data_IF_677872720983
#
_entry.id   IF_677872720983
#
_cell.length_a   1.000
_cell.length_b   1.000
_cell.length_c   1.000
_cell.angle_alpha   90.00
_cell.angle_beta   90.00
_cell.angle_gamma   90.00
#
_symmetry.space_group_name_H-M   'P 1'
#
loop_
_entity.id
_entity.type
_entity.pdbx_description
1 polymer ?
#
# COMPACT_ATOMS: atom_id res chain seq x y z
N UNK A 1 5.23 -3.21 -11.96
CA UNK A 1 6.11 -2.72 -11.00
C UNK A 1 4.96 -1.13 -10.60
N UNK A 2 4.67 -2.04 -9.72
CA UNK A 2 3.79 -0.95 -8.52
C UNK A 2 4.25 -1.04 -7.15
N UNK A 3 4.62 -2.62 -7.38
CA UNK A 3 3.81 -3.87 -5.53
C UNK A 3 5.85 -3.20 -5.21
N UNK A 4 6.98 -3.22 -5.92
CA UNK A 4 8.30 -3.31 -5.89
C UNK A 4 8.52 -1.71 -4.85
N UNK A 5 8.16 -0.60 -5.41
CA UNK A 5 8.69 0.63 -5.27
C UNK A 5 7.51 0.72 -3.91
N UNK A 6 6.38 0.58 -3.72
CA UNK A 6 5.27 0.42 -2.72
C UNK A 6 5.81 0.26 -1.39
N UNK A 7 6.80 -0.70 -1.05
CA UNK A 7 7.33 -0.99 -0.19
C UNK A 7 8.00 -0.19 0.67
N UNK A 8 9.36 0.72 -0.03
CA UNK A 8 9.42 1.75 0.56
C UNK A 8 9.04 2.95 0.83
N UNK A 9 7.61 2.89 0.88
CA UNK A 9 6.39 4.17 0.93
C UNK A 9 5.85 4.06 2.51
N UNK A 10 6.00 5.38 3.45
CA UNK A 10 4.97 5.39 4.60
C UNK A 10 3.69 5.08 4.57
N UNK A 11 3.27 4.16 4.92
CA UNK A 11 1.98 3.93 4.77
C UNK A 11 1.29 4.53 5.79
N UNK A 12 1.07 5.56 5.86
CA UNK A 12 0.06 6.53 6.73
C UNK A 12 -1.62 6.28 6.28
N UNK A 13 -2.35 6.61 6.78
CA UNK A 13 -3.76 5.98 6.81
C UNK A 13 -4.06 6.77 5.56
N UNK A 14 -3.75 8.44 4.85
CA UNK A 14 -3.52 8.79 4.16
C UNK A 14 -3.40 8.10 2.81
N UNK A 15 -1.97 7.97 2.62
CA UNK A 15 -1.63 7.08 1.70
C UNK A 15 -2.44 5.36 1.34
N UNK A 16 -2.87 5.09 2.54
CA UNK A 16 -3.81 3.99 2.51
C UNK A 16 -5.24 4.36 1.61
N UNK A 17 -5.68 5.26 2.12
CA UNK A 17 -6.77 6.08 1.66
C UNK A 17 -6.61 6.30 -0.14
N UNK A 18 -6.02 7.02 -0.09
CA UNK A 18 -5.34 7.34 -1.63
C UNK A 18 -5.23 5.84 -2.74
N UNK A 19 -4.43 4.80 -1.93
CA UNK A 19 -4.43 3.73 -2.76
C UNK A 19 -5.80 3.48 -2.91
N UNK A 20 -6.31 2.56 -1.78
CA UNK A 20 -8.05 2.58 -2.59
C UNK A 20 -8.84 3.33 -3.05
N UNK A 21 -8.93 4.45 -3.70
CA UNK A 21 -9.34 5.09 -4.31
C UNK A 21 -9.10 4.88 -5.95
N UNK A 22 -7.63 5.43 -5.85
CA UNK A 22 -7.42 4.55 -7.44
C UNK A 22 -7.29 3.34 -7.55
N UNK A 23 -7.30 1.87 -6.61
CA UNK A 23 -7.92 0.94 -6.89
C UNK A 23 -9.42 0.76 -7.25
N UNK A 24 -10.01 1.53 -6.99
CA UNK A 24 -11.42 1.81 -6.91
C UNK A 24 -12.06 2.46 -8.09
N UNK A 25 -10.69 3.21 -8.69
CA UNK A 25 -11.34 3.95 -10.17
C UNK A 25 -10.77 3.15 -11.30
N UNK A 26 -9.61 1.85 -10.80
CA UNK A 26 -10.06 1.70 -12.03
C UNK A 26 -10.39 0.00 -11.96
N UNK A 27 -10.87 -0.72 -11.36
CA UNK A 27 -11.88 -1.28 -10.87
C UNK A 27 -13.00 -0.86 -11.64
N UNK A 28 -13.85 0.36 -11.31
CA UNK A 28 -15.15 0.83 -11.88
C UNK A 28 -14.94 0.85 -13.46
N UNK A 29 -13.34 0.86 -13.92
CA UNK A 29 -13.04 1.55 -15.49
C UNK A 29 -13.18 0.29 -16.62
N UNK A 30 -12.56 -1.17 -15.52
CA UNK A 30 -12.39 -2.37 -15.89
C UNK A 30 -14.20 -3.15 -15.71
N UNK A 31 -14.91 -2.96 -14.98
CA UNK A 31 -16.03 -3.71 -14.36
C UNK A 31 -17.09 -2.82 -15.47
N UNK A 32 -16.94 -1.78 -15.77
CA UNK A 32 -18.50 -0.70 -16.61
C UNK A 32 -19.29 -0.59 -15.34
N UNK A 33 -20.12 0.28 -16.62
CA UNK A 33 -21.09 0.41 -15.87
C UNK A 33 -22.18 -0.60 -15.22
N UNK A 34 -22.97 -0.54 -15.10
CA UNK A 34 -24.49 -1.84 -14.21
C UNK A 34 -25.20 -1.00 -15.27
N UNK A 35 -26.07 -1.66 -16.04
CA UNK A 35 -27.67 -2.07 -16.29
C UNK A 35 -28.53 -2.30 -15.59
N UNK A 36 -29.34 -1.16 -14.86
CA UNK A 36 -30.39 -0.88 -14.32
C UNK A 36 -31.66 -0.56 -15.16
N UNK A 37 -32.12 -1.63 -15.69
CA UNK A 37 -33.53 -1.76 -16.22
C UNK A 37 -32.84 -1.01 -17.62
N UNK A 38 -33.60 0.17 -17.94
CA UNK A 38 -33.43 0.96 -19.26
C UNK A 38 -32.29 2.23 -19.12
N UNK A 39 -32.10 2.20 -17.69
CA UNK A 39 -30.74 2.90 -17.06
C UNK A 39 -29.41 2.55 -17.31
N UNK A 40 -28.39 3.21 -17.02
CA UNK A 40 -27.13 3.17 -17.42
C UNK A 40 -26.78 3.44 -15.31
N UNK A 41 -26.41 2.85 -14.64
CA UNK A 41 -25.51 3.39 -13.40
C UNK A 41 -24.30 3.16 -13.28
N UNK A 42 -23.68 4.19 -12.68
CA UNK A 42 -21.99 3.89 -12.05
C UNK A 42 -22.42 3.14 -10.88
N UNK A 43 -21.21 1.89 -10.42
CA UNK A 43 -21.12 0.82 -9.42
C UNK A 43 -21.27 1.52 -8.08
N UNK A 44 -21.79 0.80 -6.88
CA UNK A 44 -21.67 1.11 -5.53
C UNK A 44 -20.19 0.69 -5.52
N UNK A 45 -19.75 1.09 -4.10
CA UNK A 45 -18.31 0.83 -3.71
C UNK A 45 -18.49 -0.78 -3.03
N UNK A 46 -19.81 -1.38 -2.73
CA UNK A 46 -20.47 -2.78 -2.38
C UNK A 46 -20.04 -3.66 -3.36
N UNK A 47 -20.94 -3.25 -4.73
CA UNK A 47 -20.92 -4.06 -5.50
C UNK A 47 -19.52 -4.20 -6.41
N UNK A 48 -18.49 -3.12 -6.01
CA UNK A 48 -17.37 -3.55 -6.91
C UNK A 48 -16.64 -4.56 -6.09
N UNK A 49 -16.41 -4.34 -4.52
CA UNK A 49 -15.98 -5.53 -3.88
C UNK A 49 -16.37 -6.73 -4.07
N UNK A 50 -18.14 -7.09 -4.00
CA UNK A 50 -18.44 -8.14 -4.32
C UNK A 50 -18.26 -8.64 -5.39
N UNK A 51 -17.79 -8.18 -6.78
CA UNK A 51 -17.03 -8.38 -7.87
C UNK A 51 -16.02 -9.21 -7.65
N UNK A 52 -15.05 -8.10 -7.45
CA UNK A 52 -13.69 -8.03 -7.00
C UNK A 52 -13.44 -9.68 -6.33
N UNK A 53 -13.93 -9.70 -5.17
CA UNK A 53 -13.53 -11.13 -4.60
C UNK A 53 -11.72 -11.28 -4.17
N UNK A 54 -11.21 -10.27 -4.39
CA UNK A 54 -10.06 -10.47 -3.69
C UNK A 54 -9.79 -9.35 -2.57
N UNK A 55 -8.70 -9.84 -1.25
CA UNK A 55 -8.43 -8.43 -0.56
C UNK A 55 -7.66 -7.51 -1.48
N UNK A 56 -8.07 -6.16 -0.93
CA UNK A 56 -8.00 -4.69 -1.04
C UNK A 56 -6.47 -4.50 -1.82
N UNK A 57 -5.77 -3.86 -2.85
CA UNK A 57 -5.01 -3.42 -3.14
C UNK A 57 -3.95 -2.94 -1.48
N UNK A 58 -5.01 -2.53 -0.95
CA UNK A 58 -3.61 -1.69 0.38
C UNK A 58 -3.42 -2.47 1.40
N UNK A 59 -4.04 -3.95 1.62
CA UNK A 59 -4.11 -4.83 2.12
C UNK A 59 -2.54 -6.25 1.69
N UNK A 60 -2.84 -5.88 -0.18
CA UNK A 60 -1.67 -7.07 -0.53
C UNK A 60 -0.37 -6.26 -0.28
N UNK A 61 -0.19 -4.64 -0.46
CA UNK A 61 1.13 -3.49 0.04
C UNK A 61 1.17 -3.69 1.74
N UNK A 62 0.38 -4.22 2.73
CA UNK A 62 0.59 -4.44 3.51
C UNK A 62 1.37 -5.70 4.40
N UNK A 63 0.94 -7.01 3.20
CA UNK A 63 1.26 -8.56 3.06
C UNK A 63 2.63 -7.99 3.01
N UNK A 64 2.78 -7.65 1.95
CA UNK A 64 4.60 -7.26 1.54
C UNK A 64 5.36 -6.88 2.27
N UNK A 65 5.16 -5.71 3.04
CA UNK A 65 5.83 -4.87 4.06
C UNK A 65 6.05 -6.16 4.89
N UNK A 66 5.18 -6.75 5.38
CA UNK A 66 5.48 -7.92 6.86
C UNK A 66 6.30 -9.18 6.42
N UNK A 67 6.08 -10.03 4.93
CA UNK A 67 6.82 -10.56 4.51
C UNK A 67 8.53 -9.52 4.41
N UNK A 68 9.00 -8.24 3.76
CA UNK A 68 10.21 -7.96 3.86
C UNK A 68 10.56 -7.46 5.52
N UNK A 69 9.65 -7.44 6.08
CA UNK A 69 10.31 -7.25 7.23
C UNK A 69 10.65 -8.33 8.13
N UNK A 70 9.53 -9.91 7.67
CA UNK A 70 9.95 -10.61 8.22
C UNK A 70 11.26 -11.64 7.65
N UNK A 71 11.73 -11.35 6.58
CA UNK A 71 12.95 -11.49 5.81
C UNK A 71 13.98 -10.92 6.81
N UNK A 72 13.75 -9.86 6.21
CA UNK A 72 14.78 -8.89 7.04
C UNK A 72 15.59 -8.99 8.56
N UNK A 73 14.20 -9.59 9.60
CA UNK A 73 14.63 -10.52 11.02
C UNK A 73 15.60 -11.39 10.50
N UNK A 74 14.67 -12.41 9.80
CA UNK A 74 15.44 -13.52 9.73
C UNK A 74 17.22 -13.68 8.93
N UNK A 75 17.40 -12.47 8.30
CA UNK A 75 18.75 -12.48 7.91
C UNK A 75 20.09 -12.10 9.00
N UNK A 76 20.91 -12.67 8.73
CA UNK A 76 22.05 -12.95 9.45
C UNK A 76 22.25 -11.41 9.39
N UNK A 77 22.93 -11.16 11.18
CA UNK A 77 23.37 -9.91 12.21
C UNK A 77 24.53 -9.24 11.23
N UNK A 78 25.01 -9.73 10.23
CA UNK A 78 26.22 -8.72 9.63
C UNK A 78 25.33 -7.98 8.23
N UNK A 79 24.67 -8.23 7.80
CA UNK A 79 23.82 -7.85 6.88
C UNK A 79 23.16 -6.34 7.25
N UNK A 80 23.46 -5.42 6.31
CA UNK A 80 22.98 -4.07 6.65
C UNK A 80 21.67 -3.69 6.97
N UNK A 81 20.94 -4.50 6.21
CA UNK A 81 19.09 -4.13 6.37
C UNK A 81 19.08 -4.66 7.77
N UNK A 82 19.63 -5.33 8.66
CA UNK A 82 19.76 -6.21 10.12
C UNK A 82 20.21 -5.46 11.17
N UNK A 83 21.22 -5.13 10.81
CA UNK A 83 22.34 -3.82 10.88
C UNK A 83 21.39 -2.31 11.27
N UNK A 84 21.05 -1.79 10.37
CA UNK A 84 19.35 -0.84 10.82
C UNK A 84 18.41 -0.53 11.16
N UNK A 85 18.25 -2.00 11.41
CA UNK A 85 16.85 -2.16 12.03
C UNK A 85 17.16 -2.30 13.71
N UNK A 86 18.32 -2.91 13.75
CA UNK A 86 19.10 -3.09 15.44
C UNK A 86 19.59 -1.58 15.82
N UNK A 87 20.10 -0.91 14.80
CA UNK A 87 20.69 0.24 15.33
C UNK A 87 20.29 1.42 15.81
N UNK A 88 20.39 1.90 17.26
CA UNK A 88 20.03 2.77 17.53
C UNK A 88 20.84 4.50 17.46
N UNK A 89 19.92 5.23 17.02
CA UNK A 89 20.31 6.58 16.26
C UNK A 89 20.36 7.34 17.88
N UNK A 90 21.34 7.94 18.10
CA UNK A 90 21.90 8.95 19.34
C UNK A 90 22.10 10.32 18.74
N UNK A 91 20.94 10.68 19.72
CA UNK A 91 20.97 12.40 18.80
C UNK A 91 19.44 13.02 18.33
N UNK A 92 19.64 13.87 18.44
CA UNK A 92 18.03 14.65 18.30
C UNK A 92 18.32 14.60 17.10
N UNK A 93 17.25 14.32 16.00
CA UNK A 93 16.63 14.82 14.93
C UNK A 93 16.50 16.36 14.83
N UNK A 94 17.45 16.47 13.74
CA UNK A 94 16.64 18.06 13.69
C UNK A 94 15.71 18.29 12.77
N UNK A 95 14.59 19.28 13.20
CA UNK A 95 13.96 19.40 12.44
C UNK A 95 13.55 20.62 11.55
N UNK A 96 13.41 19.95 10.35
CA UNK A 96 13.35 20.34 9.05
C UNK A 96 14.16 19.92 8.01
N UNK A 97 14.42 20.65 7.34
CA UNK A 97 15.03 20.32 6.15
C UNK A 97 16.39 20.38 5.87
N UNK A 98 17.47 19.60 5.60
CA UNK A 98 19.24 19.85 5.65
C UNK A 98 19.31 21.39 4.99
N UNK A 99 20.34 21.99 5.92
CA UNK A 99 20.39 23.33 5.44
C UNK A 99 21.56 23.38 3.97
N UNK A 100 21.40 24.07 3.28
CA UNK A 100 22.44 24.00 2.23
C UNK A 100 22.95 24.72 2.60
#
# INVERSE_FOLDING_TARGET
MLTYSSEAWILTEKTINKINVFERKILRQILGPKREGENWRIRYNHEIYQQYKDPPLSDFIKLQKLRWAGNVIRMENNRLPQKALNSKIFGKKPVGKPRK
#
